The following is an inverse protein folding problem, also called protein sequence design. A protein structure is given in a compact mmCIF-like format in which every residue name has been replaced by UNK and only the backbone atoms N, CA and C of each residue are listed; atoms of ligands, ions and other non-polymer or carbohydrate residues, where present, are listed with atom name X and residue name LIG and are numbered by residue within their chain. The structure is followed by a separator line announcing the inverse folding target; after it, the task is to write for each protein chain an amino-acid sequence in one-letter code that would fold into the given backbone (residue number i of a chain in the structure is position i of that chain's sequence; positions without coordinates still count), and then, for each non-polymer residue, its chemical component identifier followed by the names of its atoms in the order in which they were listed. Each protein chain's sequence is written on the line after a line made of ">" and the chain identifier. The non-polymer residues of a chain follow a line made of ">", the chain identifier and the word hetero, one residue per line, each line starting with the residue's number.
data_IF_691099829864
#
_entry.id   IF_691099829864
#
_cell.length_a   1.000
_cell.length_b   1.000
_cell.length_c   1.000
_cell.angle_alpha   90.00
_cell.angle_beta   90.00
_cell.angle_gamma   90.00
#
_symmetry.space_group_name_H-M   'P 1'
#
loop_
_entity.id
_entity.type
_entity.pdbx_description
1 polymer ?
#
# COMPACT_ATOMS: atom_id res chain seq x y z
N UNK A 1 -1.00 46.37 -73.38
CA UNK A 1 -0.91 45.32 -72.67
C UNK A 1 -2.23 45.27 -71.53
N UNK A 2 -3.47 44.31 -71.43
CA UNK A 2 -4.90 44.35 -70.90
C UNK A 2 -4.79 43.70 -69.61
N UNK A 3 -5.81 44.46 -69.03
CA UNK A 3 -6.51 44.59 -67.45
C UNK A 3 -7.15 42.91 -67.68
N UNK A 4 -7.41 42.28 -66.50
CA UNK A 4 -8.59 42.02 -66.55
C UNK A 4 -8.39 40.75 -65.32
N UNK A 5 -9.32 40.54 -63.97
CA UNK A 5 -9.42 39.96 -63.14
C UNK A 5 -9.65 38.48 -63.16
N UNK A 6 -9.46 37.65 -61.83
CA UNK A 6 -9.61 36.43 -61.11
C UNK A 6 -10.90 36.07 -61.26
N UNK A 7 -10.75 34.60 -61.09
CA UNK A 7 -11.77 33.38 -60.88
C UNK A 7 -11.86 33.03 -59.84
N UNK A 8 -12.83 32.76 -58.77
CA UNK A 8 -13.45 32.62 -57.25
C UNK A 8 -12.89 30.61 -57.30
N UNK A 9 -12.30 30.43 -57.08
CA UNK A 9 -12.07 29.38 -55.82
C UNK A 9 -12.95 28.81 -55.23
N UNK A 10 -13.83 28.09 -55.61
CA UNK A 10 -15.27 27.33 -54.41
C UNK A 10 -14.15 25.92 -54.17
N UNK A 11 -14.31 25.96 -52.35
CA UNK A 11 -14.12 24.78 -52.03
C UNK A 11 -15.08 24.71 -50.59
N UNK A 12 -15.42 24.12 -49.93
CA UNK A 12 -16.78 23.80 -49.10
C UNK A 12 -16.10 23.26 -47.74
N UNK A 13 -16.50 24.01 -47.16
CA UNK A 13 -15.95 23.81 -45.26
C UNK A 13 -16.79 22.40 -45.01
N UNK A 14 -15.60 21.32 -44.62
CA UNK A 14 -16.29 20.03 -43.96
C UNK A 14 -16.57 20.29 -42.90
N UNK A 15 -17.72 20.61 -42.01
CA UNK A 15 -17.93 20.65 -40.64
C UNK A 15 -17.11 19.85 -39.49
N UNK A 16 -16.36 20.55 -38.39
CA UNK A 16 -15.80 19.54 -37.35
C UNK A 16 -16.95 19.29 -36.44
N UNK A 17 -17.82 17.69 -36.93
CA UNK A 17 -18.73 17.16 -36.55
C UNK A 17 -17.87 17.05 -34.91
N UNK A 18 -18.69 17.21 -33.89
CA UNK A 18 -18.24 16.42 -32.32
C UNK A 18 -18.62 15.13 -32.14
N UNK A 19 -17.91 14.43 -32.68
CA UNK A 19 -18.13 13.26 -31.73
C UNK A 19 -17.56 12.75 -30.40
N UNK A 20 -18.89 12.70 -29.48
CA UNK A 20 -18.76 12.74 -28.54
C UNK A 20 -18.58 10.89 -28.14
N UNK A 21 -17.26 10.68 -27.90
CA UNK A 21 -17.15 8.81 -27.15
C UNK A 21 -17.58 9.22 -26.34
N UNK A 22 -18.75 8.37 -25.71
CA UNK A 22 -18.84 7.86 -24.22
C UNK A 22 -17.78 6.61 -24.06
N UNK A 23 -16.89 6.87 -23.32
CA UNK A 23 -15.67 6.03 -23.19
C UNK A 23 -16.40 5.59 -22.16
N UNK A 24 -17.05 4.13 -21.81
CA UNK A 24 -17.35 3.41 -20.51
C UNK A 24 -16.39 4.18 -19.11
N UNK A 25 -17.37 5.02 -18.52
CA UNK A 25 -17.24 4.60 -17.23
C UNK A 25 -18.11 3.28 -17.01
N UNK A 26 -17.19 2.09 -16.39
CA UNK A 26 -17.77 1.26 -15.56
C UNK A 26 -17.61 1.80 -14.27
N UNK A 27 -18.69 2.91 -13.66
CA UNK A 27 -18.58 2.90 -12.37
C UNK A 27 -19.11 1.69 -11.74
N UNK A 28 -17.83 0.57 -11.08
CA UNK A 28 -18.00 0.02 -9.81
C UNK A 28 -18.56 0.59 -9.20
N UNK A 29 -19.88 0.28 -9.18
CA UNK A 29 -20.59 0.97 -8.18
C UNK A 29 -20.65 -0.38 -6.71
N UNK A 30 -19.55 -0.27 -5.72
CA UNK A 30 -19.01 -0.72 -4.74
C UNK A 30 -20.72 -0.95 -4.30
N UNK A 31 -20.84 -2.10 -4.16
CA UNK A 31 -22.39 -2.58 -3.92
C UNK A 31 -22.33 -3.00 -2.28
N UNK A 32 -22.76 -1.78 -1.67
CA UNK A 32 -22.84 -1.74 -0.18
C UNK A 32 -22.52 -3.31 0.80
N UNK A 33 -21.63 -3.10 1.84
CA UNK A 33 -21.62 -4.63 2.16
C UNK A 33 -22.55 -5.41 2.67
N UNK A 34 -22.57 -6.89 2.23
CA UNK A 34 -23.88 -7.31 3.24
C UNK A 34 -23.64 -7.61 4.36
N UNK A 35 -24.60 -7.43 5.85
CA UNK A 35 -24.55 -7.50 6.79
C UNK A 35 -23.46 -8.36 7.54
N UNK A 36 -23.00 -9.67 6.95
CA UNK A 36 -22.19 -10.23 6.94
C UNK A 36 -20.82 -10.10 6.33
N UNK A 37 -20.56 -9.48 5.39
CA UNK A 37 -19.55 -8.85 4.84
C UNK A 37 -18.68 -7.90 5.86
N UNK A 38 -20.07 -6.77 6.74
CA UNK A 38 -19.87 -5.72 7.34
C UNK A 38 -19.26 -6.74 8.63
N UNK A 39 -19.93 -8.07 9.11
CA UNK A 39 -19.12 -8.14 10.20
C UNK A 39 -18.01 -8.95 10.28
N UNK A 40 -17.70 -9.19 9.06
CA UNK A 40 -16.02 -9.53 9.03
C UNK A 40 -14.96 -8.51 8.66
N UNK A 41 -15.45 -7.64 7.85
CA UNK A 41 -14.77 -6.29 8.05
C UNK A 41 -14.06 -6.05 9.62
N UNK A 42 -15.15 -5.79 10.43
CA UNK A 42 -14.97 -5.74 11.90
C UNK A 42 -14.08 -6.85 12.61
N UNK A 43 -14.87 -7.99 12.33
CA UNK A 43 -13.78 -8.70 12.96
C UNK A 43 -12.63 -8.72 12.47
N UNK A 44 -12.03 -8.02 11.43
CA UNK A 44 -10.48 -7.98 10.85
C UNK A 44 -9.67 -7.12 11.92
N UNK A 45 -10.79 -6.06 11.96
CA UNK A 45 -10.27 -4.71 12.72
C UNK A 45 -10.22 -4.89 14.20
N UNK A 46 -11.07 -5.80 14.61
CA UNK A 46 -11.11 -6.46 15.99
C UNK A 46 -9.18 -7.30 15.93
N UNK A 47 -9.38 -8.32 15.25
CA UNK A 47 -7.84 -8.95 14.86
C UNK A 47 -7.03 -8.03 14.67
N UNK A 48 -6.64 -6.67 14.12
CA UNK A 48 -5.60 -6.10 14.31
C UNK A 48 -5.46 -5.02 15.71
N UNK A 49 -6.47 -4.82 15.89
CA UNK A 49 -6.22 -3.94 17.24
C UNK A 49 -5.93 -5.25 18.50
N UNK A 50 -6.60 -6.28 18.49
CA UNK A 50 -6.15 -7.01 19.28
C UNK A 50 -4.94 -7.94 19.12
N UNK A 51 -4.36 -7.92 18.29
CA UNK A 51 -2.79 -8.31 17.60
C UNK A 51 -1.96 -7.17 17.86
N UNK A 52 -2.24 -5.77 18.02
CA UNK A 52 -1.52 -4.97 18.50
C UNK A 52 -1.15 -4.67 19.84
N UNK A 53 -1.83 -5.37 21.04
CA UNK A 53 -1.87 -5.53 22.15
C UNK A 53 -0.52 -6.28 22.78
N UNK A 54 0.29 -5.12 23.78
CA UNK A 54 1.26 -5.75 23.96
C UNK A 54 1.21 -7.43 24.98
N UNK A 55 1.96 -8.18 24.65
CA UNK A 55 2.25 -9.29 25.09
C UNK A 55 0.89 -10.63 24.27
N UNK A 56 0.34 -10.03 23.06
CA UNK A 56 -0.17 -10.88 22.44
C UNK A 56 -0.35 -12.32 21.84
N UNK A 57 -0.25 -12.83 21.84
CA UNK A 57 -0.07 -13.98 20.81
C UNK A 57 -0.65 -14.14 19.44
N UNK A 58 0.54 -12.73 19.30
CA UNK A 58 0.20 -12.96 17.83
C UNK A 58 0.55 -13.38 16.89
N UNK A 59 1.56 -14.26 17.05
CA UNK A 59 1.09 -15.53 15.80
C UNK A 59 0.26 -16.33 15.90
N UNK A 60 -0.64 -16.71 16.89
CA UNK A 60 -2.42 -17.51 16.77
C UNK A 60 -3.05 -16.24 15.72
N UNK A 61 -2.93 -14.94 16.31
CA UNK A 61 -3.86 -13.99 15.82
C UNK A 61 -3.27 -13.64 14.19
N UNK A 62 -2.78 -13.96 14.41
CA UNK A 62 -1.93 -13.97 12.63
C UNK A 62 -2.38 -14.88 11.83
N UNK A 63 -2.56 -16.02 12.40
CA UNK A 63 -3.07 -17.44 11.40
C UNK A 63 -4.59 -17.25 10.95
N UNK A 64 -5.60 -16.24 12.08
CA UNK A 64 -6.70 -15.93 12.02
C UNK A 64 -7.31 -14.82 11.26
N UNK A 65 -6.24 -13.72 11.32
CA UNK A 65 -6.23 -12.83 10.28
C UNK A 65 -5.90 -13.25 8.87
N UNK A 66 -4.91 -13.61 8.49
CA UNK A 66 -4.50 -14.33 7.56
C UNK A 66 -5.81 -15.25 6.49
N UNK A 67 -6.62 -16.44 7.67
CA UNK A 67 -7.51 -16.78 7.21
C UNK A 67 -8.66 -15.93 6.58
N UNK A 68 -9.06 -14.73 7.68
CA UNK A 68 -9.70 -14.04 7.16
C UNK A 68 -9.92 -12.64 6.40
N UNK A 69 -8.33 -12.86 5.59
CA UNK A 69 -8.22 -11.81 4.77
C UNK A 69 -7.95 -12.34 3.67
N UNK A 70 -7.86 -13.88 3.33
CA UNK A 70 -7.85 -14.68 1.63
C UNK A 70 -9.28 -14.89 1.67
N UNK A 71 -10.44 -15.13 2.94
CA UNK A 71 -11.99 -15.32 2.64
C UNK A 71 -12.70 -13.35 1.87
N UNK A 72 -11.96 -12.60 2.96
CA UNK A 72 -12.68 -11.23 2.48
C UNK A 72 -12.01 -10.80 1.04
N UNK A 73 -10.63 -11.32 0.71
CA UNK A 73 -10.00 -10.77 -0.58
C UNK A 73 -10.67 -11.79 -1.89
N UNK A 74 -10.73 -12.72 -1.27
CA UNK A 74 -11.30 -13.97 -2.36
C UNK A 74 -10.16 -14.55 -2.91
N UNK A 75 -9.13 -14.75 -1.84
CA UNK A 75 -7.84 -15.45 -2.74
C UNK A 75 -8.16 -16.72 -2.14
N UNK A 76 -7.23 -17.65 -3.32
CA UNK A 76 -7.17 -19.40 -2.33
C UNK A 76 -6.28 -18.73 -1.31
N UNK A 77 -6.62 -19.95 -0.69
CA UNK A 77 -5.36 -20.23 1.03
C UNK A 77 -4.38 -20.47 0.55
N UNK A 78 -3.48 -19.70 1.58
CA UNK A 78 -1.72 -19.90 1.75
C UNK A 78 -1.07 -21.27 1.22
N UNK A 79 -2.41 -22.47 1.13
CA UNK A 79 -2.21 -23.56 0.62
C UNK A 79 -2.02 -23.96 -0.24
N UNK A 80 -2.88 -23.28 -0.95
CA UNK A 80 -3.00 -23.12 -2.94
C UNK A 80 -1.90 -22.90 -3.70
N UNK A 81 -0.95 -23.35 -3.45
CA UNK A 81 0.40 -22.47 -4.16
C UNK A 81 0.25 -22.62 -5.77
N UNK A 82 -0.35 -21.64 -6.12
CA UNK A 82 -0.04 -21.15 -7.28
C UNK A 82 1.01 -20.36 -7.78
N UNK A 83 2.26 -20.64 -7.82
CA UNK A 83 3.27 -20.14 -8.94
C UNK A 83 3.12 -18.82 -9.89
N UNK A 84 2.34 -18.07 -9.04
CA UNK A 84 2.26 -16.89 -9.81
C UNK A 84 3.63 -15.92 -9.70
N UNK A 85 4.35 -15.96 -10.89
CA UNK A 85 5.58 -15.05 -10.58
C UNK A 85 5.48 -14.03 -9.65
N UNK A 86 6.25 -12.91 -9.63
CA UNK A 86 6.49 -11.99 -9.14
C UNK A 86 5.56 -10.79 -9.83
N UNK A 87 4.03 -10.36 -8.72
CA UNK A 87 3.24 -9.31 -9.12
C UNK A 87 3.74 -7.99 -9.41
N UNK A 88 3.43 -7.59 -10.27
CA UNK A 88 4.03 -5.82 -10.60
C UNK A 88 3.45 -5.39 -9.47
N UNK A 89 4.57 -4.40 -9.10
CA UNK A 89 3.78 -3.05 -7.92
C UNK A 89 2.35 -2.75 -8.44
N UNK A 90 2.01 -2.28 -7.32
CA UNK A 90 0.46 -1.95 -6.84
C UNK A 90 0.66 -0.39 -6.32
N UNK A 91 -0.17 0.26 -6.50
CA UNK A 91 -0.09 1.45 -5.89
C UNK A 91 -1.48 1.65 -4.54
N UNK A 92 -1.31 1.66 -3.67
CA UNK A 92 -2.31 1.63 -2.63
C UNK A 92 -2.27 3.37 -2.10
N UNK A 93 -3.47 3.50 -2.44
CA UNK A 93 -3.80 5.27 -1.69
C UNK A 93 -5.46 5.36 -1.53
N UNK A 94 -5.17 6.27 -0.79
CA UNK A 94 -6.93 7.42 -0.59
C UNK A 94 -6.31 9.21 -0.21
N UNK A 95 -7.79 9.74 0.19
CA UNK A 95 -6.79 11.25 -0.09
C UNK A 95 -5.98 11.43 1.01
N UNK A 96 -5.32 10.56 2.10
CA UNK A 96 -4.38 10.99 3.05
C UNK A 96 -3.32 10.14 2.69
N UNK A 97 -3.08 9.05 2.11
CA UNK A 97 -2.12 8.29 1.92
C UNK A 97 -1.89 8.02 0.78
N UNK A 98 -0.86 7.60 0.50
CA UNK A 98 0.06 6.46 -1.07
C UNK A 98 1.05 5.84 -0.84
N UNK A 99 0.57 4.65 -1.12
CA UNK A 99 1.93 3.33 -0.96
C UNK A 99 2.26 2.46 -2.02
N UNK A 100 3.30 2.52 -2.60
CA UNK A 100 3.17 1.69 -3.74
C UNK A 100 3.45 0.09 -3.03
N UNK A 101 2.95 -1.15 -2.99
CA UNK A 101 2.68 -2.25 -2.48
C UNK A 101 3.53 -3.64 -3.80
N UNK A 102 4.32 -3.57 -3.13
CA UNK A 102 5.07 -4.60 -4.02
C UNK A 102 6.84 -4.85 -3.95
N UNK A 103 7.52 -5.82 -4.30
CA UNK A 103 8.43 -6.13 -4.27
C UNK A 103 9.60 -5.00 -3.59
N UNK A 104 10.64 -5.71 -2.82
CA UNK A 104 11.84 -4.83 -1.92
C UNK A 104 13.28 -5.41 -2.68
N UNK A 105 13.75 -4.56 -3.10
CA UNK A 105 15.36 -4.98 -3.13
C UNK A 105 16.10 -5.01 -1.74
N UNK A 106 16.37 -6.51 -1.07
CA UNK A 106 17.09 -6.18 -0.23
C UNK A 106 18.64 -6.69 0.02
N UNK A 107 19.33 -6.27 -1.25
CA UNK A 107 20.52 -5.82 -1.31
C UNK A 107 21.15 -4.60 -1.46
N UNK A 108 19.97 -3.65 -1.01
CA UNK A 108 19.42 -2.07 -1.05
C UNK A 108 19.52 -1.60 0.46
N UNK A 109 19.51 -0.68 0.25
CA UNK A 109 18.83 0.44 1.77
C UNK A 109 17.36 0.23 1.44
N UNK A 110 16.62 -0.10 2.62
CA UNK A 110 15.78 -0.37 3.30
C UNK A 110 15.01 -0.09 4.72
N UNK A 111 14.08 -0.24 5.37
CA UNK A 111 13.62 -0.35 6.66
C UNK A 111 13.26 -1.70 6.80
N UNK A 112 12.82 -2.43 7.97
CA UNK A 112 12.28 -3.29 8.33
C UNK A 112 11.23 -3.10 9.51
N UNK A 113 9.85 -3.56 9.57
CA UNK A 113 8.85 -3.60 10.22
C UNK A 113 8.78 -5.55 10.91
N UNK A 114 9.32 -5.17 12.31
CA UNK A 114 9.66 -6.31 13.29
C UNK A 114 9.03 -6.27 14.43
N UNK A 115 8.96 -7.66 14.83
CA UNK A 115 8.23 -7.76 15.92
C UNK A 115 8.50 -9.01 16.26
N UNK A 116 9.34 -9.34 17.97
CA UNK A 116 10.02 -10.42 18.60
C UNK A 116 10.51 -11.41 17.69
N UNK A 117 11.37 -10.54 17.22
CA UNK A 117 12.81 -11.01 15.95
C UNK A 117 12.43 -11.52 14.60
N UNK A 118 10.77 -11.62 14.23
CA UNK A 118 10.08 -11.83 13.11
C UNK A 118 9.68 -10.78 12.49
N UNK A 119 10.42 -10.41 11.06
CA UNK A 119 10.22 -9.66 10.10
C UNK A 119 8.97 -9.42 9.63
N UNK A 120 8.03 -8.54 9.25
CA UNK A 120 6.57 -8.52 9.53
C UNK A 120 6.48 -7.82 7.49
N UNK A 121 7.25 -7.52 7.72
CA UNK A 121 7.23 -6.14 6.41
C UNK A 121 8.64 -5.62 6.38
N UNK A 122 8.91 -5.11 5.25
CA UNK A 122 10.56 -4.34 4.85
C UNK A 122 9.16 -2.93 3.64
N UNK A 123 10.08 -1.73 3.76
CA UNK A 123 10.01 -0.41 2.92
C UNK A 123 11.43 -0.10 2.20
N UNK A 124 11.37 0.13 0.89
CA UNK A 124 12.40 0.79 0.45
C UNK A 124 11.84 1.95 -0.63
N UNK A 125 12.52 3.08 -0.68
CA UNK A 125 12.13 4.37 -1.74
C UNK A 125 11.98 4.11 -2.77
N UNK A 126 10.97 4.77 -3.33
CA UNK A 126 10.77 4.64 -4.99
C UNK A 126 11.33 6.04 -5.15
N UNK A 127 11.72 5.94 -6.88
CA UNK A 127 12.46 7.02 -7.42
C UNK A 127 12.01 8.15 -6.85
N UNK A 128 10.44 8.74 -6.49
CA UNK A 128 10.08 10.22 -6.00
C UNK A 128 10.63 10.03 -4.84
N UNK A 129 11.00 8.98 -3.92
CA UNK A 129 11.16 9.27 -2.51
C UNK A 129 10.07 9.29 -1.79
N UNK A 130 8.99 8.58 -2.68
CA UNK A 130 7.73 7.37 -1.70
C UNK A 130 7.92 6.74 -0.84
N UNK A 131 7.21 5.58 -0.31
CA UNK A 131 7.39 4.24 0.01
C UNK A 131 7.24 3.50 -0.84
N UNK A 132 7.86 1.69 -0.70
CA UNK A 132 7.27 1.14 -1.40
C UNK A 132 7.34 -0.08 -0.38
N UNK A 133 5.82 -0.85 -0.20
CA UNK A 133 6.03 -2.33 0.73
C UNK A 133 5.71 -3.57 0.43
N UNK A 134 6.83 -4.48 0.86
CA UNK A 134 6.12 -5.71 1.00
C UNK A 134 6.04 -5.87 2.37
N UNK A 135 5.19 -6.54 2.86
CA UNK A 135 4.62 -7.74 3.90
C UNK A 135 4.93 -9.10 3.89
N UNK A 136 5.44 -9.77 4.34
CA UNK A 136 5.79 -11.35 4.25
C UNK A 136 4.70 -11.82 5.42
N UNK A 137 4.04 -10.98 6.79
CA UNK A 137 3.04 -11.43 7.50
C UNK A 137 1.88 -10.63 7.55
N UNK A 138 0.67 -10.94 8.09
CA UNK A 138 -0.34 -10.10 8.47
C UNK A 138 -0.05 -9.22 9.13
N UNK A 139 0.00 -7.46 8.90
CA UNK A 139 -0.36 -6.66 9.89
C UNK A 139 -1.09 -6.45 11.00
N UNK A 140 -0.22 -6.21 12.31
CA UNK A 140 -1.07 -5.63 13.48
C UNK A 140 -1.24 -3.98 13.48
N UNK A 141 -2.75 -3.78 14.03
CA UNK A 141 -3.01 -2.53 13.99
C UNK A 141 -2.19 -1.24 14.33
N UNK A 142 -1.24 -1.47 15.11
CA UNK A 142 0.16 -0.66 15.71
C UNK A 142 1.12 0.05 14.10
N UNK A 143 1.61 -1.48 13.52
CA UNK A 143 2.17 -1.26 12.36
C UNK A 143 1.44 -0.75 11.28
N UNK A 144 0.08 -1.22 11.21
CA UNK A 144 -0.54 -0.19 10.00
C UNK A 144 -0.97 1.19 10.45
N UNK A 145 -1.30 1.45 11.68
CA UNK A 145 -1.28 2.97 11.95
C UNK A 145 -0.08 3.87 11.17
N UNK A 146 1.54 3.14 12.09
CA UNK A 146 2.64 3.79 11.94
C UNK A 146 2.95 3.60 10.04
N UNK A 147 2.36 2.52 9.18
CA UNK A 147 2.55 2.83 7.88
C UNK A 147 1.94 3.88 7.49
N UNK A 148 0.30 4.12 8.02
CA UNK A 148 -0.08 4.83 7.08
C UNK A 148 -0.08 6.07 7.48
N UNK A 149 0.63 6.70 8.38
CA UNK A 149 1.36 8.07 9.24
C UNK A 149 2.73 7.85 8.06
N UNK A 150 3.31 6.87 7.47
CA UNK A 150 4.06 7.28 7.03
C UNK A 150 4.14 7.09 5.63
N UNK A 151 3.27 6.73 5.08
CA UNK A 151 2.47 7.10 3.95
C UNK A 151 1.77 8.37 3.31
N UNK A 152 1.40 9.18 4.21
CA UNK A 152 1.27 10.69 4.22
C UNK A 152 1.12 11.48 3.01
N UNK A 153 0.07 12.20 2.50
CA UNK A 153 0.51 12.92 1.23
C UNK A 153 1.14 13.96 1.66
N UNK A 154 2.60 14.05 1.14
CA UNK A 154 3.56 15.31 1.38
C UNK A 154 3.12 16.57 0.98
N UNK A 155 2.54 17.71 1.32
CA UNK A 155 2.39 18.73 1.69
C UNK A 155 2.90 19.61 0.34
N UNK A 156 2.32 20.19 -0.71
CA UNK A 156 3.28 20.76 -2.39
C UNK A 156 4.83 21.53 -1.60
N UNK A 157 4.89 21.99 -0.39
CA UNK A 157 5.64 23.01 -0.20
C UNK A 157 6.64 22.91 0.89
N UNK A 158 5.92 21.97 2.06
CA UNK A 158 6.54 21.59 3.25
C UNK A 158 7.02 20.16 2.87
N UNK A 159 7.06 19.70 2.39
CA UNK A 159 6.97 18.28 2.18
C UNK A 159 5.93 17.29 3.53
N UNK A 160 6.66 16.27 4.14
CA UNK A 160 5.99 15.24 4.73
C UNK A 160 6.24 15.55 6.25
N UNK A 161 5.70 15.96 6.97
CA UNK A 161 6.34 16.10 8.56
C UNK A 161 7.37 16.94 8.45
N UNK A 162 7.47 17.94 7.59
CA UNK A 162 9.11 19.00 7.56
C UNK A 162 10.11 17.93 7.27
N UNK A 163 10.07 16.80 6.84
CA UNK A 163 10.88 16.47 5.36
C UNK A 163 10.84 16.37 4.34
N UNK A 164 11.89 16.16 3.26
CA UNK A 164 11.40 16.09 1.69
C UNK A 164 10.54 15.27 1.58
N UNK A 165 10.34 13.84 1.44
CA UNK A 165 9.75 13.07 1.41
C UNK A 165 9.16 11.75 2.14
N UNK A 166 8.59 11.44 1.96
CA UNK A 166 8.23 9.85 2.52
C UNK A 166 9.41 8.81 3.37
N UNK A 167 10.83 8.80 2.49
CA UNK A 167 11.63 8.13 2.73
C UNK A 167 12.25 8.44 3.86
N UNK A 168 12.25 9.83 3.88
CA UNK A 168 13.26 10.46 4.82
C UNK A 168 12.70 10.60 6.38
N UNK A 169 11.48 10.79 6.49
CA UNK A 169 10.32 10.13 7.53
C UNK A 169 10.83 8.86 8.04
N UNK A 170 10.63 8.04 7.07
CA UNK A 170 10.40 6.74 7.46
C UNK A 170 12.17 6.38 8.29
N UNK A 171 13.29 6.42 7.83
CA UNK A 171 14.08 6.74 8.08
C UNK A 171 14.59 7.30 9.30
N UNK A 172 13.79 8.71 10.06
CA UNK A 172 14.25 9.36 11.01
C UNK A 172 13.25 8.80 12.00
N UNK A 173 11.91 8.12 11.54
CA UNK A 173 11.21 7.39 12.33
C UNK A 173 11.76 6.04 13.10
N UNK A 174 12.51 5.82 11.68
CA UNK A 174 13.38 4.19 12.34
C UNK A 174 14.50 4.32 13.12
N UNK A 175 14.96 5.80 13.17
CA UNK A 175 16.25 5.83 14.28
C UNK A 175 15.75 6.57 15.49
N UNK A 176 14.61 6.06 15.33
CA UNK A 176 13.33 7.17 17.24
C UNK A 176 14.02 5.59 18.01
N UNK A 177 14.19 6.46 19.47
CA UNK A 177 14.69 5.61 20.76
C UNK A 177 13.39 4.49 21.07
N UNK A 178 12.08 5.38 20.68
CA UNK A 178 10.98 4.70 21.18
C UNK A 178 10.79 2.69 20.31
N UNK A 179 11.90 2.70 19.06
CA UNK A 179 11.73 1.49 18.43
C UNK A 179 12.78 0.39 18.98
N UNK A 180 13.85 0.77 20.35
CA UNK A 180 14.35 0.11 20.84
C UNK A 180 13.47 -0.36 22.27
N UNK A 181 12.59 0.72 22.42
CA UNK A 181 11.78 0.40 23.87
C UNK A 181 10.72 -0.64 23.08
N UNK A 182 10.14 -0.32 22.09
CA UNK A 182 9.56 -1.47 21.53
C UNK A 182 9.87 -3.34 21.24
N UNK A 183 10.77 -3.20 20.78
CA UNK A 183 11.60 -4.55 20.32
C UNK A 183 11.91 -5.29 21.89
N UNK A 184 12.27 -4.91 23.02
CA UNK A 184 12.34 -4.92 24.58
C UNK A 184 10.83 -5.18 25.12
N UNK A 185 9.56 -4.91 24.69
CA UNK A 185 8.56 -4.91 25.25
C UNK A 185 7.79 -5.71 24.22
N UNK A 186 8.21 -6.49 23.13
CA UNK A 186 7.37 -7.37 22.21
C UNK A 186 6.63 -6.75 20.88
N UNK A 187 6.75 -5.28 20.95
CA UNK A 187 6.02 -4.64 20.46
C UNK A 187 6.31 -4.23 18.95
N UNK A 188 5.46 -3.96 17.79
CA UNK A 188 6.18 -4.07 16.32
C UNK A 188 7.24 -2.72 16.41
N UNK A 189 8.89 -2.57 15.86
CA UNK A 189 9.30 -1.84 15.49
C UNK A 189 9.77 -1.70 13.88
N UNK A 190 10.21 -0.73 13.70
CA UNK A 190 11.41 -0.03 12.48
C UNK A 190 12.72 -0.38 12.92
N UNK A 191 13.40 -0.98 11.82
CA UNK A 191 14.97 -1.30 12.23
C UNK A 191 15.79 -0.90 10.65
N UNK A 192 16.19 0.25 10.45
CA UNK A 192 16.99 0.61 9.56
C UNK A 192 18.29 0.24 8.83
N UNK A 193 18.37 -0.36 7.50
CA UNK A 193 19.60 -1.04 6.81
C UNK A 193 19.87 -0.14 5.77
N UNK A 194 21.11 0.56 6.24
CA UNK A 194 21.55 1.38 4.99
C UNK A 194 22.55 0.42 4.28
N UNK A 195 23.23 -0.61 4.74
CA UNK A 195 23.66 -1.73 3.35
C UNK A 195 22.59 -2.51 3.00
N UNK A 196 21.51 -2.57 3.10
CA UNK A 196 20.40 -3.76 3.03
C UNK A 196 20.83 -4.63 4.17
N UNK A 197 20.40 -6.23 3.78
CA UNK A 197 19.87 -7.48 4.72
C UNK A 197 21.33 -8.33 4.31
N UNK A 198 21.87 -7.80 3.25
CA UNK A 198 22.83 -9.28 2.69
C UNK A 198 22.75 -10.31 2.13
N UNK A 199 21.56 -10.38 1.57
CA UNK A 199 21.21 -11.28 0.27
C UNK A 199 21.23 -10.48 -1.34
N UNK A 200 21.49 -11.42 -2.35
CA UNK A 200 21.24 -11.30 -3.63
C UNK A 200 19.67 -11.44 -3.85
N UNK A 201 19.28 -10.18 -4.40
CA UNK A 201 18.00 -10.01 -4.74
C UNK A 201 16.77 -9.61 -4.13
N UNK A 202 15.58 -9.98 -4.76
CA UNK A 202 14.33 -9.28 -4.27
C UNK A 202 13.95 -10.34 -3.17
N UNK A 203 13.14 -10.66 -2.13
CA UNK A 203 12.46 -11.13 -1.13
C UNK A 203 11.71 -12.48 -1.63
N UNK A 204 12.36 -13.29 -2.12
CA UNK A 204 11.65 -14.58 -3.04
C UNK A 204 10.67 -15.33 -2.12
N UNK A 205 9.60 -15.12 -1.74
CA UNK A 205 8.60 -15.45 -0.63
C UNK A 205 6.97 -14.96 -1.17
N UNK A 206 6.97 -13.97 -1.65
CA UNK A 206 5.85 -13.05 -1.88
C UNK A 206 4.79 -13.90 -2.75
N UNK A 207 3.36 -14.19 -2.26
CA UNK A 207 2.53 -14.90 -3.34
C UNK A 207 2.34 -13.41 -4.20
N UNK A 208 1.49 -13.04 -5.13
CA UNK A 208 1.09 -12.43 -6.24
C UNK A 208 0.34 -11.44 -5.37
N UNK A 209 -0.53 -11.82 -4.13
CA UNK A 209 -1.73 -11.36 -3.82
C UNK A 209 -0.94 -11.13 -2.41
N UNK A 210 0.42 -10.50 -2.55
CA UNK A 210 0.19 -10.27 -0.87
C UNK A 210 0.32 -8.59 -0.84
N UNK A 211 0.18 -7.78 -1.60
CA UNK A 211 0.17 -6.83 -2.09
C UNK A 211 -1.86 -6.29 -2.23
N UNK A 212 -2.60 -7.36 -2.08
CA UNK A 212 -4.03 -7.59 -2.45
C UNK A 212 -4.36 -7.46 -1.16
N UNK A 213 -3.72 -8.67 -0.29
CA UNK A 213 -3.87 -8.97 1.19
C UNK A 213 -3.33 -7.36 2.42
N UNK A 214 -2.40 -6.55 1.87
CA UNK A 214 -1.90 -5.56 2.92
C UNK A 214 -3.05 -4.70 2.11
N UNK A 215 -2.99 -4.32 1.27
CA UNK A 215 -3.90 -3.07 0.75
C UNK A 215 -5.49 -3.49 1.35
N UNK A 216 -6.31 -4.29 1.35
CA UNK A 216 -7.29 -4.94 2.32
C UNK A 216 -7.31 -4.29 3.77
N UNK A 217 -6.09 -4.58 4.95
CA UNK A 217 -5.61 -4.59 5.76
C UNK A 217 -5.84 -3.29 6.04
N UNK A 218 -5.04 -2.46 5.11
CA UNK A 218 -4.75 -0.92 5.24
C UNK A 218 -6.20 0.13 5.15
N UNK A 219 -6.90 -0.68 4.15
CA UNK A 219 -8.40 -0.12 4.22
C UNK A 219 -9.44 -0.19 5.28
N UNK A 220 -9.26 -1.34 5.57
CA UNK A 220 -10.14 -2.41 7.13
C UNK A 220 -9.68 -0.97 7.83
N UNK A 221 -8.43 -1.01 8.23
CA UNK A 221 -8.19 0.11 9.74
C UNK A 221 -8.61 1.19 9.72
N UNK A 222 -8.15 1.89 8.49
CA UNK A 222 -8.49 3.26 8.41
C UNK A 222 -10.48 3.22 8.30
N UNK A 223 -10.61 2.53 7.92
CA UNK A 223 -12.02 2.71 7.85
C UNK A 223 -12.80 2.59 9.54
N UNK A 224 -12.68 1.72 10.06
CA UNK A 224 -12.85 1.99 11.70
C UNK A 224 -12.00 2.50 12.63
N UNK A 225 -10.77 3.21 12.43
CA UNK A 225 -9.95 3.54 13.22
C UNK A 225 -10.68 5.75 13.30
N UNK A 226 -11.20 5.58 12.37
CA UNK A 226 -11.92 7.06 11.88
C UNK A 226 -13.13 7.27 13.00
N UNK A 227 -12.58 8.23 14.07
CA UNK A 227 -14.13 8.89 14.77
C UNK A 227 -15.05 9.39 14.01
N UNK A 228 -16.52 8.80 13.76
CA UNK A 228 -17.47 8.93 13.30
C UNK A 228 -18.63 10.62 13.84
#
# INVERSE_FOLDING_TARGET
>A
MPNISVPKGHTGLPGYRHSHSPALAAERSARAPTDDSQSQLQELFQLQCDSARRHADWEALEYRMQCLLEQLAGVPPYCGAVSRGLAPPRVASDERWWLELGPVDSARELITLERDGSMLAALSPTDGGRLRLTAYRPLDGHSLERLLYLAAHPHPRFGVHMRVNNWQLAVDEAADADNFFASEQGDSYFAHWPGGLGGEGEFGGQTALAGQLVEMQLRVYQHFSQPG
#
